data_IF_170299639763
#
_entry.id   IF_170299639763
#
_cell.length_a   1.000
_cell.length_b   1.000
_cell.length_c   1.000
_cell.angle_alpha   90.00
_cell.angle_beta   90.00
_cell.angle_gamma   90.00
#
_symmetry.space_group_name_H-M   'P 1'
#
loop_
_entity.id
_entity.type
_entity.pdbx_description
1 polymer ?
#
# COMPACT_ATOMS: atom_id res chain seq x y z
N UNK A 1 -15.97 -9.09 -5.40
CA UNK A 1 -14.94 -7.90 -4.95
C UNK A 1 -13.65 -8.32 -4.61
N UNK A 2 -12.78 -7.72 -5.95
CA UNK A 2 -11.28 -7.86 -6.05
C UNK A 2 -10.43 -6.55 -5.62
N UNK A 3 -9.53 -7.05 -4.12
CA UNK A 3 -8.71 -5.92 -3.64
C UNK A 3 -7.19 -6.18 -3.52
N UNK A 4 -6.55 -5.74 -4.44
CA UNK A 4 -5.28 -5.97 -3.68
C UNK A 4 -4.41 -5.28 -3.06
N UNK A 5 -3.24 -5.54 -1.92
CA UNK A 5 -2.42 -5.21 -1.10
C UNK A 5 -1.24 -4.77 -2.17
N UNK A 6 -0.67 -4.09 -2.57
CA UNK A 6 0.35 -3.68 -3.33
C UNK A 6 1.71 -3.08 -2.39
N UNK A 7 3.07 -3.37 -2.12
CA UNK A 7 4.01 -2.93 -0.66
C UNK A 7 5.07 -2.99 -1.67
N UNK A 8 5.69 -1.92 -1.41
CA UNK A 8 6.51 -1.22 -2.28
C UNK A 8 8.47 -1.77 -1.61
N UNK A 9 9.44 -0.84 -1.98
CA UNK A 9 10.90 -1.49 -1.36
C UNK A 9 10.44 -1.95 0.30
N UNK A 10 11.57 -2.95 0.69
CA UNK A 10 11.93 -2.90 2.15
C UNK A 10 10.89 -3.27 3.01
N UNK A 11 9.77 -3.73 2.43
CA UNK A 11 8.32 -3.99 3.07
C UNK A 11 8.31 -5.75 3.41
N UNK A 12 8.76 -6.27 2.81
CA UNK A 12 9.25 -8.12 2.59
C UNK A 12 9.81 -8.29 3.52
N UNK A 13 10.36 -6.86 4.81
CA UNK A 13 11.37 -7.49 6.26
C UNK A 13 10.44 -6.70 7.30
N UNK A 14 9.44 -6.92 6.89
CA UNK A 14 8.55 -6.29 8.01
C UNK A 14 8.33 -7.07 9.32
N UNK A 15 8.71 -6.89 10.18
CA UNK A 15 8.90 -7.93 11.63
C UNK A 15 10.23 -8.18 11.85
N UNK A 16 11.30 -7.78 10.76
CA UNK A 16 12.21 -7.71 11.31
C UNK A 16 13.68 -6.79 10.65
N UNK A 17 12.96 -5.64 10.57
CA UNK A 17 13.57 -4.36 10.67
C UNK A 17 13.12 -3.16 11.46
N UNK A 18 13.40 -2.84 11.93
CA UNK A 18 13.18 -0.89 12.93
C UNK A 18 11.76 -1.27 13.43
N UNK A 19 11.56 -2.73 14.23
CA UNK A 19 11.00 -3.24 14.89
C UNK A 19 9.69 -1.90 15.83
N UNK A 20 10.43 -0.95 16.53
CA UNK A 20 10.10 0.21 17.03
C UNK A 20 8.92 1.10 16.01
N UNK A 21 8.73 1.16 15.08
CA UNK A 21 8.79 1.58 13.72
C UNK A 21 7.68 1.08 13.28
N UNK A 22 7.86 -0.56 12.87
CA UNK A 22 6.88 -1.15 11.74
C UNK A 22 6.17 -2.76 12.66
N UNK A 23 6.89 -2.48 13.53
CA UNK A 23 6.25 -4.10 14.63
C UNK A 23 7.29 -4.65 14.35
N UNK A 24 6.65 -6.22 15.68
CA UNK A 24 7.47 -7.31 14.76
C UNK A 24 6.61 -8.74 14.34
N UNK A 25 5.06 -8.23 13.89
CA UNK A 25 4.59 -9.15 13.02
C UNK A 25 5.18 -9.05 11.29
N UNK A 26 4.98 -10.30 10.79
CA UNK A 26 5.37 -10.14 9.41
C UNK A 26 4.07 -9.42 8.61
N UNK A 27 4.57 -9.45 7.17
CA UNK A 27 3.17 -8.93 6.69
C UNK A 27 2.34 -10.15 6.27
N UNK A 28 2.80 -11.22 6.03
CA UNK A 28 2.56 -12.44 5.42
C UNK A 28 1.49 -12.81 6.51
N UNK A 29 1.75 -12.84 7.84
CA UNK A 29 1.26 -13.07 9.08
C UNK A 29 -0.51 -12.14 8.71
N UNK A 30 0.24 -10.96 8.75
CA UNK A 30 -1.42 -9.72 8.87
C UNK A 30 -1.89 -10.21 7.93
N UNK A 31 -1.42 -10.30 6.45
CA UNK A 31 -2.05 -10.74 5.21
C UNK A 31 -3.42 -11.94 5.49
N UNK A 32 -2.59 -12.99 6.39
CA UNK A 32 -3.81 -14.06 6.48
C UNK A 32 -4.21 -13.80 7.65
N UNK A 33 -4.39 -12.80 8.61
CA UNK A 33 -5.51 -12.33 9.29
C UNK A 33 -6.82 -11.80 8.66
N UNK A 34 -5.76 -10.80 7.45
CA UNK A 34 -7.12 -9.88 6.83
C UNK A 34 -7.92 -10.77 6.40
N UNK A 35 -7.49 -11.68 5.27
CA UNK A 35 -8.24 -12.66 4.84
C UNK A 35 -8.78 -13.49 5.48
N UNK A 36 -8.66 -13.87 6.37
CA UNK A 36 -9.75 -14.49 8.00
C UNK A 36 -11.04 -13.74 8.12
N UNK A 37 -10.33 -12.43 7.98
CA UNK A 37 -11.67 -11.24 8.88
C UNK A 37 -12.23 -10.87 7.95
N UNK A 38 -11.86 -10.98 6.64
CA UNK A 38 -12.50 -10.64 5.01
C UNK A 38 -12.82 -11.51 4.29
N UNK A 39 -13.93 -12.76 4.81
CA UNK A 39 -13.57 -13.98 3.64
C UNK A 39 -14.81 -13.98 2.65
N UNK A 40 -15.57 -12.88 2.15
CA UNK A 40 -15.91 -12.76 0.64
C UNK A 40 -15.29 -11.89 -0.13
N UNK A 41 -13.71 -11.46 0.29
CA UNK A 41 -12.84 -10.50 -0.40
C UNK A 41 -12.36 -11.01 -1.29
N UNK A 42 -12.45 -11.37 -2.58
CA UNK A 42 -10.71 -11.65 -3.31
C UNK A 42 -9.49 -10.71 -3.03
N UNK A 43 -8.71 -11.43 -1.92
CA UNK A 43 -7.59 -10.15 -1.98
C UNK A 43 -6.72 -10.80 -1.65
N UNK A 44 -5.86 -10.06 -2.91
CA UNK A 44 -4.49 -10.40 -3.01
C UNK A 44 -3.61 -9.71 -2.94
N UNK A 45 -2.39 -10.09 -3.04
CA UNK A 45 -0.97 -9.63 -2.27
C UNK A 45 0.56 -9.44 -3.49
N UNK A 46 0.81 -8.84 -3.32
CA UNK A 46 2.22 -8.25 -4.37
C UNK A 46 3.44 -7.40 -3.31
N UNK A 47 4.48 -8.04 -3.36
CA UNK A 47 5.66 -6.83 -2.87
C UNK A 47 6.55 -7.13 -3.99
N UNK A 48 7.14 -5.83 -4.13
CA UNK A 48 8.36 -5.79 -5.01
C UNK A 48 9.64 -4.61 -4.62
N UNK A 49 10.34 -4.89 -4.40
CA UNK A 49 11.61 -3.59 -4.49
C UNK A 49 11.84 -3.10 -5.81
N UNK A 50 11.78 -3.56 -6.78
CA UNK A 50 11.51 -2.66 -8.08
C UNK A 50 10.60 -2.05 -8.43
N UNK A 51 10.98 -0.20 -8.95
CA UNK A 51 10.18 0.26 -9.13
C UNK A 51 9.04 0.09 -10.41
N UNK A 52 9.98 -0.31 -11.40
CA UNK A 52 9.25 -0.90 -12.81
C UNK A 52 8.33 -1.81 -12.59
N UNK A 53 8.65 -3.22 -11.43
CA UNK A 53 7.77 -4.51 -11.19
C UNK A 53 6.52 -3.46 -10.78
N UNK A 54 6.41 -2.86 -9.92
CA UNK A 54 5.20 -1.94 -8.98
C UNK A 54 4.60 -1.47 -10.29
N UNK A 55 5.00 -0.46 -10.98
CA UNK A 55 4.81 -0.24 -11.93
C UNK A 55 3.97 -1.13 -12.91
N UNK A 56 4.40 -2.22 -13.84
CA UNK A 56 3.90 -2.94 -14.27
C UNK A 56 2.54 -3.43 -13.42
N UNK A 57 2.63 -4.41 -12.34
CA UNK A 57 1.68 -4.84 -11.57
C UNK A 57 0.40 -3.43 -11.50
N UNK A 58 0.53 -2.19 -11.40
CA UNK A 58 -0.49 -1.27 -11.45
C UNK A 58 -0.93 -1.32 -12.95
N UNK A 59 -0.53 -1.86 -13.47
CA UNK A 59 -0.86 -1.78 -15.01
C UNK A 59 -1.85 -3.05 -15.49
N UNK A 60 -1.26 -4.06 -14.94
CA UNK A 60 -1.62 -5.32 -15.00
C UNK A 60 -3.42 -5.58 -14.02
N UNK A 61 -3.25 -4.96 -13.00
CA UNK A 61 -4.59 -4.96 -11.95
C UNK A 61 -5.11 -3.87 -12.35
N UNK A 62 -4.75 -2.57 -13.24
CA UNK A 62 -5.70 -1.51 -12.64
C UNK A 62 -6.95 -1.15 -13.47
N UNK A 63 -6.96 -2.04 -14.51
CA UNK A 63 -8.74 -2.24 -15.02
C UNK A 63 -9.42 -2.87 -14.46
N UNK A 64 -8.95 -3.91 -13.66
CA UNK A 64 -10.14 -5.36 -13.57
C UNK A 64 -9.96 -5.70 -11.84
N UNK A 65 -9.24 -4.84 -11.05
CA UNK A 65 -9.68 -4.85 -9.58
C UNK A 65 -10.29 -3.84 -9.39
N UNK A 66 -11.05 -4.06 -8.28
CA UNK A 66 -12.74 -2.99 -7.74
C UNK A 66 -11.64 -2.05 -6.43
N UNK A 67 -10.51 -1.73 -5.91
CA UNK A 67 -9.58 -1.96 -5.14
C UNK A 67 -8.20 -1.71 -5.13
N UNK A 68 -7.22 -0.68 -4.84
CA UNK A 68 -5.96 -1.33 -4.58
C UNK A 68 -5.54 -0.32 -3.38
N UNK A 69 -4.73 -1.23 -2.65
CA UNK A 69 -4.49 -0.39 -1.46
C UNK A 69 -2.63 -0.55 -2.14
N UNK A 70 -1.77 0.50 -1.86
CA UNK A 70 -0.93 1.04 -2.17
C UNK A 70 -0.22 1.30 -1.11
N UNK A 71 1.26 0.38 -0.60
CA UNK A 71 2.19 1.51 0.21
C UNK A 71 3.38 1.46 -0.45
N UNK A 72 4.14 2.13 -1.17
CA UNK A 72 4.81 2.61 -2.12
C UNK A 72 6.32 2.49 -1.19
N UNK A 73 6.46 2.65 0.15
CA UNK A 73 7.87 3.00 0.41
C UNK A 73 8.27 4.37 0.42
N UNK A 74 9.39 3.85 0.36
CA UNK A 74 10.40 5.12 0.11
C UNK A 74 9.98 6.13 -1.21
N UNK A 75 9.58 5.30 -1.89
CA UNK A 75 9.09 5.48 -3.60
C UNK A 75 7.91 6.87 -3.60
N UNK A 76 7.37 6.72 -2.95
CA UNK A 76 6.21 7.76 -2.54
C UNK A 76 6.50 8.91 -2.49
N UNK A 77 8.07 8.98 -1.88
CA UNK A 77 8.55 10.63 -2.10
C UNK A 77 9.44 10.73 -3.12
N UNK A 78 9.61 10.02 -4.39
CA UNK A 78 10.88 10.19 -4.80
C UNK A 78 10.21 9.36 -6.63
N UNK A 79 9.37 8.83 -6.36
CA UNK A 79 8.84 8.13 -8.01
C UNK A 79 7.95 9.02 -8.80
N UNK A 80 8.23 9.83 -9.49
CA UNK A 80 7.55 10.26 -10.19
C UNK A 80 6.88 9.60 -11.17
N UNK A 81 7.37 8.22 -11.81
CA UNK A 81 6.91 7.29 -12.93
C UNK A 81 5.86 6.56 -11.96
N UNK A 82 5.92 6.14 -10.83
CA UNK A 82 4.87 5.58 -9.89
C UNK A 82 3.27 6.18 -9.79
N UNK A 83 3.54 7.72 -9.97
CA UNK A 83 2.73 8.36 -9.52
C UNK A 83 2.12 8.67 -10.50
N UNK A 84 2.76 8.34 -11.63
CA UNK A 84 2.19 8.53 -13.22
C UNK A 84 1.32 7.43 -13.31
N UNK A 85 1.88 6.30 -13.06
CA UNK A 85 1.51 5.23 -13.05
C UNK A 85 0.22 4.94 -12.58
N UNK A 86 -0.31 5.44 -11.23
CA UNK A 86 -1.66 5.50 -10.38
C UNK A 86 -2.43 6.68 -11.07
N UNK A 87 -1.73 7.65 -11.93
CA UNK A 87 -3.00 8.64 -12.16
C UNK A 87 -3.06 7.57 -13.85
N UNK A 88 -2.63 6.91 -14.12
CA UNK A 88 -3.11 5.89 -15.65
C UNK A 88 -4.06 5.09 -15.70
N UNK A 89 -4.40 4.96 -14.41
CA UNK A 89 -5.46 3.92 -14.18
C UNK A 89 -6.95 3.65 -13.90
N UNK A 90 -7.36 2.83 -13.98
CA UNK A 90 -8.93 3.47 -13.35
C UNK A 90 -9.27 2.91 -12.02
N UNK A 91 -8.55 1.76 -11.73
CA UNK A 91 -8.90 1.26 -10.12
C UNK A 91 -8.38 2.53 -9.20
N UNK A 92 -9.47 2.45 -8.60
CA UNK A 92 -9.43 3.47 -7.25
C UNK A 92 -8.31 3.10 -6.18
N UNK A 93 -7.22 3.62 -5.64
CA UNK A 93 -5.74 3.65 -5.03
C UNK A 93 -6.26 4.34 -3.56
N UNK A 94 -5.85 3.84 -2.27
CA UNK A 94 -5.58 4.46 -1.18
C UNK A 94 -4.21 4.11 -0.99
N UNK A 95 -3.72 5.06 -0.53
CA UNK A 95 -2.37 5.05 -0.34
C UNK A 95 -2.09 4.71 1.05
N UNK A 96 -1.33 4.02 1.44
CA UNK A 96 -1.23 3.76 3.29
C UNK A 96 0.12 4.04 3.64
N UNK A 97 0.48 3.86 4.82
CA UNK A 97 1.61 4.48 5.15
C UNK A 97 1.69 3.78 6.99
N UNK A 98 2.58 2.94 7.40
CA UNK A 98 2.44 2.44 8.18
C UNK A 98 3.23 2.77 9.44
N UNK A 99 4.08 3.44 9.13
CA UNK A 99 4.69 4.93 10.11
C UNK A 99 3.69 6.57 9.46
N UNK A 100 3.57 6.97 10.30
CA UNK A 100 3.41 8.55 10.47
C UNK A 100 4.40 9.44 9.86
N UNK A 101 4.20 9.48 8.29
CA UNK A 101 5.45 10.03 7.45
C UNK A 101 5.38 11.60 7.78
N UNK A 102 5.01 12.05 8.72
CA UNK A 102 4.65 13.89 9.33
C UNK A 102 5.55 13.58 10.64
N UNK A 103 6.09 12.39 11.17
CA UNK A 103 6.76 12.61 12.53
C UNK A 103 8.09 11.62 12.06
N UNK A 104 8.51 11.64 10.73
CA UNK A 104 9.80 11.38 9.97
C UNK A 104 10.66 12.34 9.67
N UNK A 105 11.75 12.15 8.59
CA UNK A 105 12.24 12.89 8.33
C UNK A 105 11.36 14.15 7.30
N UNK A 106 11.64 15.48 6.76
CA UNK A 106 10.99 16.44 6.00
C UNK A 106 10.73 15.85 5.08
N UNK A 107 11.78 14.90 3.71
CA UNK A 107 11.59 14.55 3.12
C UNK A 107 10.24 13.65 2.71
N UNK A 108 9.95 12.86 3.68
CA UNK A 108 9.12 11.99 3.92
C UNK A 108 7.61 12.64 3.72
N UNK A 109 7.28 14.20 4.25
CA UNK A 109 5.99 14.49 4.30
C UNK A 109 5.48 14.87 3.13
N UNK A 110 6.24 14.88 1.95
CA UNK A 110 5.48 15.28 0.84
C UNK A 110 5.03 13.53 -0.06
N UNK A 111 3.95 13.52 -0.34
CA UNK A 111 3.72 12.25 -0.64
C UNK A 111 3.35 12.72 -2.69
N UNK A 112 4.04 12.15 -3.70
CA UNK A 112 4.30 12.14 -4.97
C UNK A 112 2.46 11.42 -5.58
N UNK A 113 2.50 10.25 -4.95
CA UNK A 113 0.99 9.38 -5.12
C UNK A 113 -0.01 10.04 -4.74
N UNK A 114 -0.44 11.31 -3.78
CA UNK A 114 -1.43 11.17 -3.12
C UNK A 114 -2.77 12.17 -3.57
N UNK A 115 -1.83 12.74 -4.86
CA UNK A 115 -3.20 13.44 -5.69
C UNK A 115 -3.99 12.90 -6.46
N UNK A 116 -3.14 11.37 -6.79
CA UNK A 116 -4.27 10.54 -7.90
C UNK A 116 -4.56 8.88 -7.16
N UNK A 117 -4.59 9.39 -5.89
CA UNK A 117 -5.27 8.68 -5.02
C UNK A 117 -6.57 9.24 -4.45
N UNK A 118 -7.43 8.13 -4.47
CA UNK A 118 -8.72 8.48 -3.36
C UNK A 118 -8.27 9.13 -1.95
N UNK A 119 -7.45 8.78 -1.42
CA UNK A 119 -7.40 9.22 -0.21
C UNK A 119 -5.96 8.32 0.75
N UNK A 120 -5.72 8.90 1.97
CA UNK A 120 -4.60 8.40 1.88
C UNK A 120 -4.28 7.93 3.97
N UNK A 121 -3.85 7.29 4.26
CA UNK A 121 -3.44 6.40 5.86
C UNK A 121 -2.25 6.68 6.19
N UNK A 122 -2.12 7.34 7.50
CA UNK A 122 -0.66 7.45 7.59
C UNK A 122 -0.52 7.22 9.38
N UNK A 123 0.20 6.37 9.80
CA UNK A 123 0.30 6.50 11.04
C UNK A 123 0.05 5.51 11.99
N UNK A 124 -1.24 4.54 11.56
CA UNK A 124 -1.73 4.20 12.09
C UNK A 124 -1.34 1.96 12.61
N UNK A 125 -0.06 2.03 12.00
CA UNK A 125 0.85 0.62 11.38
C UNK A 125 -0.23 -0.29 10.59
N UNK A 126 -0.36 -1.04 10.82
CA UNK A 126 -0.82 -2.27 10.30
C UNK A 126 -2.64 -2.09 9.72
N UNK A 127 -2.90 -1.56 11.17
CA UNK A 127 -4.12 -1.26 10.75
C UNK A 127 -4.93 -0.30 9.62
N UNK A 128 -3.37 0.61 9.60
CA UNK A 128 -4.05 1.31 8.45
C UNK A 128 -4.72 0.33 7.12
N UNK A 129 -4.32 -0.90 6.87
CA UNK A 129 -4.50 -1.41 5.57
C UNK A 129 -6.23 -2.15 5.93
N UNK A 130 -6.19 -2.43 6.75
CA UNK A 130 -7.62 -3.02 7.27
C UNK A 130 -8.39 -1.73 7.07
N UNK A 131 -8.56 -0.24 7.76
CA UNK A 131 -9.02 0.62 7.65
C UNK A 131 -9.49 0.91 5.76
N UNK A 132 -8.28 0.75 5.18
CA UNK A 132 -8.29 0.96 3.71
C UNK A 132 -9.42 -0.14 3.25
N UNK A 133 -9.23 -1.38 3.40
CA UNK A 133 -9.84 -2.51 2.84
C UNK A 133 -11.31 -1.91 3.10
N UNK A 134 -11.68 -1.72 4.39
CA UNK A 134 -13.15 -1.30 5.16
C UNK A 134 -13.90 -0.11 3.96
N UNK A 135 -12.86 0.75 3.15
CA UNK A 135 -13.10 1.70 2.65
C UNK A 135 -13.91 1.48 1.27
N UNK A 136 -13.35 0.06 1.04
CA UNK A 136 -13.53 -0.55 -0.21
C UNK A 136 -15.10 -1.23 -0.08
N UNK A 137 -15.34 -1.88 0.96
CA UNK A 137 -16.47 -2.99 1.36
C UNK A 137 -17.85 -2.33 1.82
N UNK A 138 -17.72 -1.01 1.85
CA UNK A 138 -18.74 -0.31 2.62
C UNK A 138 -18.97 0.12 1.57
#
# INVERSE_FOLDING_TARGET
MKIIIINGPNLNLLGKREPEIYGTQTFEDYFTELKNEFPSIGLDYYQSNVEGELINKLHEIGFTHDGIILNAGGYTHTSVALADAVASIKTKVIEVHISNIFAREEFRHTSLLSKNCVGIISGLGMKGYEMALRFFVN
#
